data_IF_991956262973
#
_entry.id   IF_991956262973
#
_cell.length_a   1.000
_cell.length_b   1.000
_cell.length_c   1.000
_cell.angle_alpha   90.00
_cell.angle_beta   90.00
_cell.angle_gamma   90.00
#
_symmetry.space_group_name_H-M   'P 1'
#
loop_
_entity.id
_entity.type
_entity.pdbx_description
1 polymer ?
#
# COMPACT_ATOMS: atom_id res chain seq x y z
N UNK A 1 -34.07 -34.97 -15.16
CA UNK A 1 -34.01 -33.65 -15.12
C UNK A 1 -32.70 -32.62 -15.01
N UNK A 2 -32.46 -32.65 -16.32
CA UNK A 2 -30.96 -31.88 -15.76
C UNK A 2 -31.12 -30.46 -15.55
N UNK A 3 -30.13 -30.59 -14.34
CA UNK A 3 -30.18 -29.03 -13.86
C UNK A 3 -28.76 -28.36 -14.15
N UNK A 4 -29.01 -27.43 -15.51
CA UNK A 4 -27.50 -26.84 -15.47
C UNK A 4 -26.51 -26.91 -14.85
N UNK A 5 -25.25 -26.87 -15.05
CA UNK A 5 -24.18 -26.53 -15.19
C UNK A 5 -24.35 -25.31 -15.79
N UNK A 6 -24.32 -23.91 -14.91
CA UNK A 6 -24.20 -22.41 -15.17
C UNK A 6 -22.52 -22.59 -14.96
N UNK A 7 -21.53 -22.37 -16.33
CA UNK A 7 -20.21 -22.44 -16.82
C UNK A 7 -19.98 -21.37 -15.82
N UNK A 8 -18.93 -21.79 -15.05
CA UNK A 8 -17.93 -20.68 -13.91
C UNK A 8 -17.01 -19.89 -15.14
N UNK A 9 -17.72 -18.85 -16.06
CA UNK A 9 -17.12 -17.77 -16.57
C UNK A 9 -16.17 -17.32 -15.56
N UNK A 10 -14.84 -17.12 -16.07
CA UNK A 10 -13.52 -16.52 -15.52
C UNK A 10 -14.00 -15.28 -14.46
N UNK A 11 -13.41 -15.39 -12.93
CA UNK A 11 -14.01 -13.98 -12.12
C UNK A 11 -14.04 -13.17 -12.87
N UNK A 12 -14.60 -11.77 -13.31
CA UNK A 12 -14.32 -10.69 -13.09
C UNK A 12 -14.27 -10.58 -11.78
N UNK A 13 -13.61 -9.14 -11.62
CA UNK A 13 -12.73 -9.38 -10.51
C UNK A 13 -13.55 -9.08 -9.01
N UNK A 14 -13.03 -9.83 -8.22
CA UNK A 14 -13.94 -9.59 -6.85
C UNK A 14 -14.99 -7.93 -6.23
N UNK A 15 -14.45 -6.84 -6.93
CA UNK A 15 -15.65 -6.09 -7.17
C UNK A 15 -16.69 -5.79 -7.91
N UNK A 16 -16.67 -6.62 -9.09
CA UNK A 16 -17.39 -7.23 -10.01
C UNK A 16 -18.47 -7.94 -9.56
N UNK A 17 -17.95 -8.93 -8.40
CA UNK A 17 -18.61 -10.19 -8.03
C UNK A 17 -19.26 -9.22 -6.99
N UNK A 18 -19.43 -8.44 -6.20
CA UNK A 18 -20.15 -7.45 -5.35
C UNK A 18 -21.38 -6.53 -6.28
N UNK A 19 -20.69 -5.48 -6.82
CA UNK A 19 -21.39 -4.95 -7.74
C UNK A 19 -22.74 -6.21 -8.68
N UNK A 20 -22.34 -7.46 -8.90
CA UNK A 20 -23.56 -7.97 -9.01
C UNK A 20 -23.99 -8.71 -8.14
N UNK A 21 -23.67 -9.30 -7.14
CA UNK A 21 -24.55 -9.73 -6.04
C UNK A 21 -25.20 -8.43 -5.58
N UNK A 22 -24.88 -7.22 -5.53
CA UNK A 22 -25.94 -5.76 -4.66
C UNK A 22 -26.84 -5.95 -5.70
N UNK A 23 -26.68 -5.95 -7.48
CA UNK A 23 -27.62 -5.77 -8.54
C UNK A 23 -28.70 -6.94 -8.29
N UNK A 24 -27.98 -8.09 -7.89
CA UNK A 24 -29.40 -9.37 -7.98
C UNK A 24 -29.69 -9.35 -6.66
N UNK A 25 -29.38 -8.07 -6.07
CA UNK A 25 -30.44 -8.40 -4.58
C UNK A 25 -30.79 -7.22 -3.74
N UNK A 26 -30.46 -6.67 -2.75
CA UNK A 26 -30.99 -5.71 -2.16
C UNK A 26 -31.03 -4.54 -2.60
N UNK A 27 -30.52 -4.57 -3.74
CA UNK A 27 -30.25 -2.93 -4.50
C UNK A 27 -30.69 -2.79 -5.73
N UNK A 28 -31.78 -4.09 -5.69
CA UNK A 28 -31.73 -4.39 -7.64
C UNK A 28 -32.33 -3.19 -8.57
N UNK A 29 -32.88 -2.99 -7.77
CA UNK A 29 -34.14 -1.19 -8.44
C UNK A 29 -33.13 -0.15 -8.74
N UNK A 30 -31.53 0.31 -7.69
CA UNK A 30 -31.31 0.91 -7.46
C UNK A 30 -30.87 1.23 -8.84
N UNK A 31 -29.84 2.59 -8.75
CA UNK A 31 -29.08 3.27 -9.97
C UNK A 31 -27.94 2.51 -9.65
N UNK A 32 -27.10 2.03 -10.86
CA UNK A 32 -25.96 1.61 -11.21
C UNK A 32 -24.86 2.65 -10.45
N UNK A 33 -24.92 3.69 -10.66
CA UNK A 33 -23.74 4.31 -9.43
C UNK A 33 -23.96 4.37 -8.30
N UNK A 34 -24.95 4.35 -7.63
CA UNK A 34 -25.52 4.21 -6.11
C UNK A 34 -24.72 2.15 -5.98
N UNK A 35 -24.95 1.61 -6.37
CA UNK A 35 -24.28 0.04 -7.00
C UNK A 35 -22.75 -0.11 -6.59
N UNK A 36 -22.20 0.80 -7.55
CA UNK A 36 -20.42 0.75 -7.72
C UNK A 36 -20.31 1.32 -6.05
N UNK A 37 -20.77 2.61 -5.80
CA UNK A 37 -20.74 3.42 -4.50
C UNK A 37 -20.42 2.09 -3.40
N UNK A 38 -21.43 1.79 -3.15
CA UNK A 38 -21.77 0.85 -2.20
C UNK A 38 -20.54 -0.44 -2.08
N UNK A 39 -20.27 -0.81 -3.56
CA UNK A 39 -19.63 -1.93 -4.03
C UNK A 39 -17.82 -1.35 -3.20
N UNK A 40 -17.48 -0.09 -3.68
CA UNK A 40 -16.79 0.39 -3.43
C UNK A 40 -16.43 0.61 -2.03
N UNK A 41 -17.66 0.60 -1.17
CA UNK A 41 -17.36 1.01 0.70
C UNK A 41 -17.39 -0.87 1.19
N UNK A 42 -18.02 -1.89 0.04
CA UNK A 42 -17.79 -2.86 0.83
C UNK A 42 -16.65 -3.71 0.44
N UNK A 43 -15.69 -3.37 -0.38
CA UNK A 43 -14.81 -3.69 -0.97
C UNK A 43 -13.64 -3.33 0.73
N UNK A 44 -14.02 -1.72 1.30
CA UNK A 44 -13.23 -1.10 1.50
C UNK A 44 -13.48 -1.97 2.74
N UNK A 45 -14.33 -2.60 3.17
CA UNK A 45 -14.81 -3.14 4.49
C UNK A 45 -13.79 -4.88 4.48
N UNK A 46 -14.11 -5.24 3.46
CA UNK A 46 -13.28 -6.76 2.73
C UNK A 46 -12.30 -6.78 3.16
N UNK A 47 -11.51 -5.59 2.84
CA UNK A 47 -10.41 -5.32 2.38
C UNK A 47 -9.67 -5.03 3.68
N UNK A 48 -10.35 -4.45 4.90
CA UNK A 48 -10.17 -4.19 5.92
C UNK A 48 -9.93 -5.28 6.92
N UNK A 49 -11.36 -6.27 6.33
CA UNK A 49 -11.12 -7.53 7.29
C UNK A 49 -9.96 -8.56 6.71
N UNK A 50 -9.67 -8.59 5.67
CA UNK A 50 -8.74 -9.48 5.18
C UNK A 50 -7.35 -9.38 6.15
N UNK A 51 -7.01 -10.39 6.55
CA UNK A 51 -5.47 -10.10 7.29
C UNK A 51 -4.48 -10.06 6.30
N UNK A 52 -3.69 -9.19 6.16
CA UNK A 52 -2.32 -8.51 5.10
C UNK A 52 -1.58 -9.46 5.65
N UNK A 53 -1.33 -10.60 5.05
CA UNK A 53 -0.63 -11.28 5.58
C UNK A 53 1.34 -10.90 5.94
N UNK A 54 1.79 -9.63 4.79
CA UNK A 54 2.95 -9.39 4.85
C UNK A 54 2.64 -7.30 5.09
N UNK A 55 2.08 -6.97 6.14
CA UNK A 55 2.34 -5.43 6.31
C UNK A 55 3.68 -5.17 7.25
N UNK A 56 4.68 -5.85 6.49
CA UNK A 56 5.93 -5.54 7.24
C UNK A 56 6.30 -3.94 6.31
N UNK A 57 6.47 -3.01 7.29
CA UNK A 57 7.15 -1.68 7.19
C UNK A 57 8.33 -1.91 5.75
N UNK A 58 8.95 -2.83 5.24
CA UNK A 58 9.76 -2.90 4.29
C UNK A 58 8.75 -2.77 2.38
N UNK A 59 7.88 -3.68 3.25
CA UNK A 59 6.46 -3.66 1.84
C UNK A 59 5.62 -2.15 2.32
N UNK A 60 5.88 -1.83 3.35
CA UNK A 60 4.88 -0.15 2.99
C UNK A 60 5.76 0.63 2.39
N UNK A 61 7.52 0.49 2.60
CA UNK A 61 8.13 1.88 2.00
C UNK A 61 8.35 1.62 0.31
N UNK A 62 8.26 -0.18 0.28
CA UNK A 62 7.74 -0.34 -1.31
C UNK A 62 6.38 0.02 -2.04
N UNK A 63 5.59 0.14 -1.41
CA UNK A 63 4.11 0.33 -1.63
C UNK A 63 3.47 1.96 -0.82
N UNK A 64 4.36 2.73 -0.84
CA UNK A 64 4.21 4.03 -0.49
C UNK A 64 3.84 4.54 -1.02
N UNK A 65 3.53 4.41 -2.47
CA UNK A 65 2.54 5.55 -3.52
C UNK A 65 1.20 4.79 -4.11
N UNK A 66 1.11 3.80 -3.03
CA UNK A 66 -0.22 2.96 -3.67
C UNK A 66 -1.15 3.41 -2.73
N UNK A 67 -2.39 4.15 -2.89
CA UNK A 67 -3.22 4.65 -1.33
C UNK A 67 -4.14 3.88 -0.84
N UNK A 68 -3.97 2.60 -1.74
CA UNK A 68 -4.95 1.32 -2.11
C UNK A 68 -4.54 0.67 -1.04
N UNK A 69 -3.41 0.29 -1.39
CA UNK A 69 -2.80 -0.51 -0.51
C UNK A 69 -2.17 0.07 1.18
N UNK A 70 -1.95 1.30 1.02
CA UNK A 70 -1.70 1.49 2.35
C UNK A 70 -2.97 2.33 3.20
N UNK A 71 -3.90 2.65 2.80
CA UNK A 71 -5.19 2.90 3.34
C UNK A 71 -5.29 1.22 4.13
N UNK A 72 -5.51 0.30 3.35
CA UNK A 72 -5.43 -1.48 3.79
C UNK A 72 -4.51 -1.73 4.54
N UNK A 73 -3.44 -1.13 4.75
CA UNK A 73 -2.24 -1.32 5.71
C UNK A 73 -2.48 -1.55 7.53
N UNK A 74 -1.61 -2.30 8.01
CA UNK A 74 -1.72 -2.07 9.40
C UNK A 74 -0.87 -0.74 10.25
N UNK A 75 -0.93 0.08 9.04
CA UNK A 75 -0.34 1.50 9.54
C UNK A 75 -1.57 2.94 9.08
N UNK A 76 -2.53 2.35 9.08
CA UNK A 76 -3.57 3.11 8.32
C UNK A 76 -4.16 3.36 9.64
N UNK A 77 -4.59 2.67 10.78
CA UNK A 77 -5.27 2.71 11.49
C UNK A 77 -6.44 2.65 11.32
N UNK A 78 -8.08 2.48 12.63
CA UNK A 78 -8.94 2.20 12.49
C UNK A 78 -10.10 2.82 11.82
N UNK A 79 -9.95 4.22 11.35
CA UNK A 79 -11.08 5.39 11.48
C UNK A 79 -11.04 5.77 10.27
N UNK A 80 -11.61 6.44 9.84
CA UNK A 80 -11.55 7.41 8.32
C UNK A 80 -11.72 7.04 7.45
N UNK A 81 -12.10 7.85 5.92
CA UNK A 81 -12.18 7.92 4.78
C UNK A 81 -10.59 6.76 4.15
N UNK A 82 -10.73 6.10 3.29
CA UNK A 82 -9.43 5.48 2.76
C UNK A 82 -8.82 6.57 2.12
N UNK A 83 -8.45 7.94 1.54
CA UNK A 83 -7.47 8.82 2.10
C UNK A 83 -7.17 8.89 2.99
N UNK A 84 -8.38 9.22 4.23
CA UNK A 84 -7.57 9.69 5.61
C UNK A 84 -6.43 9.34 6.20
N UNK A 85 -7.51 7.35 5.92
CA UNK A 85 -6.04 6.17 6.17
C UNK A 85 -4.75 6.05 5.33
N UNK A 86 -4.98 6.04 4.27
CA UNK A 86 -3.81 6.89 3.30
C UNK A 86 -3.10 7.49 4.04
N UNK A 87 -3.23 8.77 4.40
CA UNK A 87 -2.27 9.60 4.80
C UNK A 87 -1.64 9.59 6.08
N UNK A 88 -2.56 8.78 7.04
CA UNK A 88 -2.50 8.11 8.23
C UNK A 88 -0.85 6.97 8.31
N UNK A 89 -1.10 6.03 7.53
CA UNK A 89 -0.17 4.96 7.43
C UNK A 89 1.37 5.83 6.89
N UNK A 90 0.94 6.79 6.00
CA UNK A 90 1.94 7.47 5.53
C UNK A 90 2.73 8.19 6.75
N UNK A 91 2.32 8.98 7.30
CA UNK A 91 2.70 9.66 8.50
C UNK A 91 3.82 8.58 9.59
N UNK A 92 3.17 7.42 9.98
CA UNK A 92 3.51 6.19 10.69
C UNK A 92 4.59 5.75 10.22
N UNK A 93 4.16 5.21 8.70
CA UNK A 93 5.72 4.77 7.68
C UNK A 93 7.11 5.81 7.74
N UNK A 94 6.78 7.17 7.55
CA UNK A 94 8.04 7.87 7.63
C UNK A 94 8.73 8.05 9.31
N UNK A 95 7.68 8.43 9.99
CA UNK A 95 8.04 8.27 11.82
C UNK A 95 8.93 6.89 11.51
N UNK A 96 8.29 6.12 11.18
CA UNK A 96 9.10 4.32 12.05
C UNK A 96 10.48 4.72 10.87
N UNK A 97 10.48 4.56 9.53
CA UNK A 97 11.42 4.74 9.02
C UNK A 97 12.50 5.76 9.60
N UNK A 98 12.01 7.02 10.15
CA UNK A 98 13.21 8.31 10.44
C UNK A 98 13.58 7.47 12.06
N UNK A 99 13.09 6.90 12.80
CA UNK A 99 13.17 6.05 14.10
C UNK A 99 14.02 4.83 13.93
N UNK A 100 14.31 3.93 12.64
CA UNK A 100 14.86 3.11 12.33
C UNK A 100 16.72 3.26 12.02
N UNK A 101 17.03 5.33 11.96
CA UNK A 101 17.87 5.28 11.71
C UNK A 101 18.59 6.57 12.79
N UNK A 102 20.06 6.28 13.14
CA UNK A 102 20.80 7.50 14.19
C UNK A 102 21.27 8.45 13.19
N UNK A 103 22.44 9.46 14.01
CA UNK A 103 22.87 10.53 13.53
C UNK A 103 24.09 9.92 12.96
N UNK A 104 24.63 8.78 12.82
CA UNK A 104 26.06 8.38 12.57
C UNK A 104 26.24 8.87 10.78
N UNK A 105 27.18 9.16 10.23
CA UNK A 105 26.95 9.03 8.85
C UNK A 105 26.61 8.29 7.74
N UNK A 106 26.68 7.23 7.91
CA UNK A 106 26.27 6.42 7.50
C UNK A 106 24.68 5.97 7.67
N UNK A 107 24.19 6.18 8.60
CA UNK A 107 22.66 6.08 8.82
C UNK A 107 22.34 7.20 8.29
N UNK A 108 22.71 8.33 8.55
CA UNK A 108 22.34 9.26 7.25
C UNK A 108 22.20 9.07 5.91
N UNK A 109 23.42 8.40 5.61
CA UNK A 109 23.18 8.28 4.21
C UNK A 109 22.33 7.29 3.73
N UNK A 110 21.81 6.15 4.71
CA UNK A 110 21.17 5.10 4.49
C UNK A 110 19.41 5.57 4.57
N UNK A 111 19.21 6.51 5.14
CA UNK A 111 18.61 6.87 6.07
C UNK A 111 17.50 7.94 4.24
N UNK A 112 18.64 8.65 3.65
CA UNK A 112 18.30 9.75 2.68
C UNK A 112 18.18 8.32 1.82
N UNK A 113 18.67 7.87 1.46
CA UNK A 113 18.88 7.07 0.18
C UNK A 113 17.30 6.00 0.07
N UNK A 114 17.08 5.86 1.07
CA UNK A 114 15.21 5.28 1.40
C UNK A 114 14.47 6.40 1.12
N UNK A 115 14.48 7.54 1.59
CA UNK A 115 13.37 9.02 1.73
C UNK A 115 13.56 9.26 0.35
N UNK A 116 14.20 9.87 -0.17
CA UNK A 116 14.49 10.32 -1.66
C UNK A 116 14.61 8.96 -2.57
N UNK A 117 15.09 8.12 -2.01
CA UNK A 117 14.40 6.98 -3.31
C UNK A 117 13.18 6.06 -3.40
N UNK A 118 12.82 6.38 -2.17
CA UNK A 118 11.24 5.47 -2.22
C UNK A 118 10.30 6.16 -1.75
N UNK A 119 10.32 7.23 -0.98
CA UNK A 119 8.68 8.02 -0.18
C UNK A 119 8.63 9.33 -0.75
N UNK A 120 9.90 9.74 -1.63
CA UNK A 120 9.49 10.83 -2.04
C UNK A 120 9.11 10.97 -3.73
N UNK A 121 7.66 11.46 -4.23
CA UNK A 121 6.80 11.21 -4.87
C UNK A 121 8.10 11.81 -6.25
N UNK A 122 8.76 12.70 -5.98
CA UNK A 122 9.32 13.71 -7.24
C UNK A 122 10.95 13.19 -7.24
N UNK A 123 11.03 11.96 -6.33
CA UNK A 123 12.70 11.52 -6.02
C UNK A 123 12.68 10.03 -6.96
N UNK A 124 13.35 9.11 -6.66
CA UNK A 124 13.86 7.92 -6.79
C UNK A 124 15.27 8.04 -6.91
N UNK A 125 15.66 6.29 -7.13
CA UNK A 125 16.62 6.34 -7.20
C UNK A 125 18.01 6.94 -7.83
N UNK A 126 17.84 7.50 -9.48
CA UNK A 126 18.36 7.92 -9.74
C UNK A 126 18.73 9.64 -9.88
N UNK A 127 17.38 10.08 -9.12
CA UNK A 127 17.45 11.18 -8.31
C UNK A 127 18.24 11.56 -7.36
N UNK A 128 17.88 10.36 -5.83
CA UNK A 128 18.53 10.51 -5.13
C UNK A 128 20.34 10.22 -5.26
N UNK A 129 20.78 9.29 -5.68
CA UNK A 129 21.67 9.18 -6.13
C UNK A 129 22.63 10.26 -6.71
N UNK A 130 22.09 10.97 -7.30
CA UNK A 130 22.49 12.17 -7.72
C UNK A 130 22.65 13.38 -6.54
N UNK A 131 22.18 13.79 -5.87
CA UNK A 131 21.97 14.44 -4.65
C UNK A 131 22.56 14.19 -3.65
N UNK A 132 22.84 12.93 -3.60
CA UNK A 132 23.84 12.33 -2.17
C UNK A 132 25.23 12.23 -3.18
N UNK A 133 25.69 13.01 -3.81
CA UNK A 133 26.74 12.83 -4.79
C UNK A 133 27.73 11.57 -4.66
N UNK A 134 27.04 10.01 -4.56
CA UNK A 134 27.74 8.54 -4.99
C UNK A 134 27.90 8.27 -5.30
N UNK A 135 28.66 7.28 -6.35
CA UNK A 135 28.92 6.88 -7.17
C UNK A 135 27.22 5.58 -7.09
N UNK A 136 26.73 5.68 -7.81
CA UNK A 136 25.53 4.32 -8.18
C UNK A 136 25.71 3.10 -7.50
N UNK A 137 26.72 2.46 -7.49
CA UNK A 137 27.18 1.20 -6.37
C UNK A 137 27.34 1.52 -5.06
N UNK A 138 27.81 2.83 -4.52
CA UNK A 138 27.59 3.22 -3.33
C UNK A 138 26.51 3.42 -2.88
N UNK A 139 25.58 3.94 -3.75
CA UNK A 139 23.72 4.22 -3.31
C UNK A 139 23.21 2.84 -3.10
N UNK A 140 23.49 1.68 -4.11
CA UNK A 140 22.27 0.77 -4.28
C UNK A 140 23.17 -0.21 -2.72
N UNK A 141 24.14 -0.14 -2.54
CA UNK A 141 24.63 -0.83 -1.58
C UNK A 141 24.15 -0.26 0.14
N UNK A 142 23.78 1.51 0.07
CA UNK A 142 23.18 1.63 1.19
C UNK A 142 21.95 1.76 1.36
N UNK A 143 20.72 1.65 0.17
CA UNK A 143 19.74 1.28 0.06
C UNK A 143 19.71 -0.18 0.09
N UNK A 144 20.36 -1.32 -0.19
CA UNK A 144 20.65 -2.54 0.63
C UNK A 144 20.52 -2.75 1.88
N UNK A 145 21.38 -1.88 2.62
CA UNK A 145 21.61 -2.13 4.23
C UNK A 145 20.66 -1.69 4.78
N UNK A 146 20.29 -0.05 4.53
CA UNK A 146 18.55 0.27 4.69
C UNK A 146 17.53 -1.04 4.95
N UNK A 147 17.52 -1.30 3.69
CA UNK A 147 15.98 -2.22 3.77
C UNK A 147 16.49 -2.95 4.61
N UNK A 148 17.79 -3.70 4.79
CA UNK A 148 17.66 -4.76 5.82
C UNK A 148 17.54 -4.41 6.98
N UNK A 149 18.17 -3.14 7.67
CA UNK A 149 17.55 -2.34 8.93
C UNK A 149 16.02 -2.45 9.24
N UNK A 150 15.36 -1.80 8.26
CA UNK A 150 13.61 -2.15 8.31
C UNK A 150 13.34 -3.48 8.68
N UNK A 151 13.67 -3.80 8.20
CA UNK A 151 13.26 -5.63 8.54
C UNK A 151 13.61 -6.12 9.70
N UNK A 152 14.85 -5.52 9.95
CA UNK A 152 15.14 -5.63 11.51
C UNK A 152 14.69 -5.14 12.74
N UNK A 153 13.85 -4.34 12.35
CA UNK A 153 12.99 -2.91 13.15
C UNK A 153 11.72 -3.01 13.41
N UNK A 154 11.29 -4.69 12.77
CA UNK A 154 9.70 -4.80 12.15
C UNK A 154 8.90 -5.15 13.34
#
# INVERSE_FOLDING_TARGET
>A
MAVDMVALKPPAGLHDLVVQRLSAGPLGDADRVLIEEVADEVMGLIRGFLPHHDCSLIEAVRRFHDDNWLAASRFAGGEGSAPARADAARRLVRERVDAAFGSSAADVLMHTAIVRGCLDPHGGHLVAQRELHVSRATFYRALRRARGRLSDAD
#
